data_IF_314595898906
#
_entry.id   IF_314595898906
#
_cell.length_a   1.000
_cell.length_b   1.000
_cell.length_c   1.000
_cell.angle_alpha   90.00
_cell.angle_beta   90.00
_cell.angle_gamma   90.00
#
_symmetry.space_group_name_H-M   'P 1'
#
loop_
_entity.id
_entity.type
_entity.pdbx_description
1 polymer ?
#
# COMPACT_ATOMS: atom_id res chain seq x y z
N UNK A 1 5.74 17.29 -27.06
CA UNK A 1 4.94 17.41 -27.94
C UNK A 1 3.92 18.67 -27.78
N UNK A 2 3.84 19.16 -29.04
CA UNK A 2 3.06 20.52 -29.74
C UNK A 2 3.86 21.68 -29.38
N UNK A 3 4.53 22.45 -30.16
CA UNK A 3 4.16 23.81 -30.91
C UNK A 3 4.80 24.65 -30.09
N UNK A 4 5.66 25.82 -30.91
CA UNK A 4 5.58 26.89 -31.71
C UNK A 4 7.04 27.12 -32.36
N UNK A 5 7.48 27.99 -33.04
CA UNK A 5 7.91 28.00 -34.20
C UNK A 5 7.82 29.73 -34.37
N UNK A 6 8.61 30.37 -34.80
CA UNK A 6 8.86 31.83 -35.14
C UNK A 6 10.33 32.62 -35.22
N UNK A 7 11.11 31.73 -36.01
CA UNK A 7 11.72 32.14 -37.54
C UNK A 7 11.92 33.35 -37.51
N UNK A 8 13.40 33.33 -37.17
CA UNK A 8 14.27 34.58 -37.79
C UNK A 8 14.61 34.76 -39.63
N UNK A 9 14.01 36.27 -39.85
CA UNK A 9 14.34 36.25 -41.41
C UNK A 9 15.14 37.69 -41.06
N UNK A 10 16.30 37.19 -41.61
CA UNK A 10 17.07 38.41 -42.32
C UNK A 10 18.15 37.36 -43.08
N UNK A 11 17.81 37.45 -44.29
CA UNK A 11 19.04 36.61 -45.86
C UNK A 11 19.43 38.43 -46.15
N UNK A 12 20.29 38.83 -46.58
CA UNK A 12 20.96 38.69 -48.06
C UNK A 12 22.91 38.72 -48.10
N UNK A 13 23.20 37.73 -48.60
CA UNK A 13 24.43 37.88 -49.71
C UNK A 13 23.71 37.20 -50.62
N UNK A 14 24.10 38.15 -51.49
CA UNK A 14 25.18 37.82 -52.68
C UNK A 14 24.18 38.47 -54.34
N UNK A 15 25.60 38.68 -54.90
CA UNK A 15 25.29 39.84 -56.07
C UNK A 15 24.58 38.49 -57.24
N UNK A 16 23.98 39.06 -58.22
CA UNK A 16 23.90 38.37 -59.55
C UNK A 16 23.09 39.15 -60.52
N UNK A 17 23.88 39.51 -61.40
CA UNK A 17 23.75 40.29 -62.55
C UNK A 17 22.57 39.88 -63.50
N UNK A 18 21.82 41.00 -64.06
CA UNK A 18 21.59 40.34 -65.60
C UNK A 18 20.40 41.67 -66.19
N UNK A 19 21.00 41.95 -67.40
CA UNK A 19 20.21 42.75 -68.31
C UNK A 19 18.85 43.41 -68.81
N UNK A 20 18.03 44.21 -68.74
CA UNK A 20 16.96 44.55 -69.76
C UNK A 20 16.80 46.01 -70.50
N UNK A 21 17.35 46.11 -71.33
CA UNK A 21 17.28 47.43 -72.57
C UNK A 21 15.56 46.78 -72.68
N UNK A 22 15.22 48.11 -72.72
CA UNK A 22 14.05 48.83 -73.41
C UNK A 22 12.96 49.66 -72.60
N UNK A 23 13.10 51.06 -73.00
CA UNK A 23 11.46 52.00 -73.39
C UNK A 23 12.68 53.10 -73.61
N UNK A 24 13.28 53.68 -74.77
CA UNK A 24 13.33 54.73 -75.03
C UNK A 24 12.30 56.01 -75.14
N UNK A 25 11.64 56.69 -74.26
CA UNK A 25 11.09 57.75 -73.90
C UNK A 25 12.51 59.10 -74.49
N UNK A 26 12.19 59.20 -75.56
CA UNK A 26 12.44 60.44 -76.12
C UNK A 26 11.82 61.75 -75.16
N UNK A 27 12.21 61.76 -74.23
CA UNK A 27 11.73 63.19 -73.41
C UNK A 27 13.05 64.57 -73.56
N UNK A 28 12.78 65.01 -74.70
CA UNK A 28 13.45 66.63 -75.12
C UNK A 28 13.07 67.64 -74.27
N UNK A 29 13.43 67.55 -72.45
CA UNK A 29 13.71 68.19 -71.75
C UNK A 29 14.67 69.86 -72.44
N UNK A 30 14.12 70.37 -73.25
CA UNK A 30 14.93 71.66 -73.96
C UNK A 30 14.63 72.49 -72.29
N UNK A 31 15.63 73.30 -71.64
CA UNK A 31 16.23 73.43 -70.74
C UNK A 31 15.66 75.32 -71.18
N UNK A 32 14.24 75.31 -70.92
CA UNK A 32 13.33 76.91 -71.14
C UNK A 32 14.15 77.79 -69.95
N UNK A 33 14.19 78.65 -71.22
CA UNK A 33 14.78 80.04 -70.67
C UNK A 33 14.01 81.02 -69.80
N UNK A 34 14.19 81.21 -68.40
CA UNK A 34 12.94 81.80 -67.85
C UNK A 34 13.42 83.68 -68.07
N UNK A 35 13.91 83.98 -68.63
CA UNK A 35 13.68 84.81 -69.64
C UNK A 35 13.34 85.63 -71.12
N UNK A 36 12.49 84.26 -71.91
CA UNK A 36 12.29 84.59 -73.08
C UNK A 36 10.55 84.67 -72.76
N UNK A 37 9.95 85.79 -73.39
CA UNK A 37 8.80 85.72 -73.17
C UNK A 37 8.16 84.87 -74.47
N UNK A 38 7.39 83.60 -74.14
CA UNK A 38 6.65 82.98 -74.92
C UNK A 38 5.94 83.55 -75.95
N UNK A 39 5.81 82.64 -77.39
CA UNK A 39 4.77 83.17 -78.06
C UNK A 39 3.29 82.85 -77.43
N UNK A 40 2.78 84.26 -78.51
CA UNK A 40 1.48 84.24 -78.08
C UNK A 40 0.31 83.49 -77.71
N UNK A 41 0.20 82.15 -78.83
CA UNK A 41 0.01 80.77 -79.35
C UNK A 41 0.44 80.08 -77.88
N UNK A 42 1.29 79.83 -76.80
CA UNK A 42 1.77 78.72 -76.28
C UNK A 42 1.35 79.13 -74.58
N UNK A 43 0.72 80.72 -74.36
CA UNK A 43 0.25 81.31 -73.05
C UNK A 43 -0.98 80.53 -72.29
N UNK A 44 -1.81 80.20 -73.84
CA UNK A 44 -3.03 79.55 -73.31
C UNK A 44 -3.13 78.31 -72.85
N UNK A 45 -2.17 77.24 -73.78
CA UNK A 45 -1.53 75.96 -73.00
C UNK A 45 -1.11 75.79 -72.09
N UNK A 46 -0.32 76.51 -71.45
CA UNK A 46 0.81 76.95 -70.36
C UNK A 46 -0.13 77.24 -69.22
N UNK A 47 -1.29 78.04 -69.00
CA UNK A 47 -2.17 78.37 -68.67
C UNK A 47 -3.36 77.12 -68.18
N UNK A 48 -3.61 76.48 -69.26
CA UNK A 48 -4.91 75.50 -69.31
C UNK A 48 -3.67 73.86 -68.45
N UNK A 49 -2.61 73.99 -68.86
CA UNK A 49 -1.50 72.91 -67.97
C UNK A 49 -1.39 73.88 -66.58
N UNK A 50 -1.34 74.58 -66.72
CA UNK A 50 -1.31 74.71 -64.92
C UNK A 50 -2.73 75.15 -64.18
N UNK A 51 -3.51 75.11 -64.79
CA UNK A 51 -4.70 74.83 -64.20
C UNK A 51 -5.27 73.42 -64.25
N UNK A 52 -5.09 72.55 -65.29
CA UNK A 52 -4.89 71.19 -64.68
C UNK A 52 -3.86 70.34 -63.63
N UNK A 53 -2.80 70.71 -63.66
CA UNK A 53 -1.73 70.37 -62.70
C UNK A 53 -2.41 70.98 -61.18
N UNK A 54 -2.85 72.14 -60.84
CA UNK A 54 -3.56 73.03 -60.19
C UNK A 54 -4.82 71.89 -59.54
N UNK A 55 -5.62 71.41 -60.53
CA UNK A 55 -6.24 70.81 -60.36
C UNK A 55 -6.37 69.47 -59.64
N UNK A 56 -5.79 68.93 -60.34
CA UNK A 56 -4.93 67.70 -60.34
C UNK A 56 -3.63 67.76 -58.65
N UNK A 57 -3.25 69.03 -58.83
CA UNK A 57 -3.01 68.91 -56.99
C UNK A 57 -3.80 69.16 -55.42
N UNK A 58 -4.63 69.92 -56.08
CA UNK A 58 -6.17 69.57 -55.46
C UNK A 58 -7.12 68.95 -54.95
N UNK A 59 -7.17 68.09 -56.24
CA UNK A 59 -7.96 66.33 -56.07
C UNK A 59 -7.06 65.42 -55.27
N UNK A 60 -5.67 65.31 -55.19
CA UNK A 60 -4.27 64.44 -54.26
C UNK A 60 -4.39 65.13 -53.14
N UNK A 61 -4.79 66.24 -53.10
CA UNK A 61 -4.85 67.06 -51.42
C UNK A 61 -6.30 66.95 -50.70
N UNK A 62 -7.43 66.75 -51.91
CA UNK A 62 -8.84 66.19 -51.10
C UNK A 62 -8.96 64.64 -50.74
N UNK A 63 -8.21 63.94 -51.71
CA UNK A 63 -8.16 62.35 -51.09
C UNK A 63 -6.57 62.12 -50.53
N UNK A 64 -5.99 62.63 -49.43
CA UNK A 64 -5.62 62.31 -48.98
C UNK A 64 -5.92 62.47 -47.14
N UNK A 65 -6.05 61.25 -46.59
CA UNK A 65 -6.62 61.66 -45.32
C UNK A 65 -5.58 62.47 -44.23
N UNK A 66 -6.60 62.76 -43.34
CA UNK A 66 -6.75 64.42 -42.61
C UNK A 66 -5.13 64.25 -41.40
N UNK A 67 -4.44 63.20 -41.30
CA UNK A 67 -3.51 62.42 -40.31
C UNK A 67 -2.39 62.69 -41.29
N UNK A 68 -2.09 63.23 -42.51
CA UNK A 68 -1.20 63.15 -43.54
C UNK A 68 -0.96 64.11 -44.02
N UNK A 69 -1.94 64.89 -43.63
CA UNK A 69 -1.88 66.78 -44.23
C UNK A 69 -0.93 67.79 -43.31
N UNK A 70 -0.93 67.06 -41.67
CA UNK A 70 -0.03 67.62 -40.47
C UNK A 70 1.35 67.92 -41.20
N UNK A 71 2.29 67.15 -41.79
CA UNK A 71 3.76 67.66 -42.30
C UNK A 71 3.97 68.93 -43.09
N UNK A 72 3.10 69.07 -43.70
CA UNK A 72 3.02 70.31 -45.29
C UNK A 72 2.88 71.14 -44.60
N UNK A 73 1.65 71.36 -43.51
CA UNK A 73 1.60 72.84 -43.26
C UNK A 73 2.29 73.56 -42.30
N UNK A 74 3.31 72.64 -41.74
CA UNK A 74 4.53 73.43 -41.15
C UNK A 74 5.62 74.39 -41.96
N UNK A 75 6.02 73.72 -43.06
CA UNK A 75 6.49 74.10 -43.97
C UNK A 75 6.10 75.17 -45.07
N UNK A 76 5.17 74.93 -44.88
CA UNK A 76 4.58 76.78 -46.08
C UNK A 76 4.77 77.57 -45.01
N UNK A 77 4.60 77.59 -43.51
CA UNK A 77 4.33 78.78 -42.63
C UNK A 77 6.22 79.27 -42.69
N UNK A 78 7.45 78.40 -42.41
CA UNK A 78 8.32 78.91 -42.56
C UNK A 78 9.24 79.35 -44.27
N UNK A 79 8.50 79.11 -45.29
CA UNK A 79 8.63 79.64 -46.23
C UNK A 79 8.01 81.07 -46.38
N UNK A 80 6.61 81.69 -45.74
CA UNK A 80 5.94 83.05 -45.80
C UNK A 80 7.26 83.85 -44.40
N UNK A 81 7.69 83.17 -43.93
CA UNK A 81 8.63 84.02 -42.98
C UNK A 81 10.06 84.23 -43.61
N UNK A 82 10.54 83.38 -44.48
CA UNK A 82 11.82 84.20 -45.01
C UNK A 82 11.62 84.46 -46.71
N UNK A 83 10.60 85.44 -47.03
CA UNK A 83 10.69 86.25 -48.00
C UNK A 83 10.77 87.24 -47.37
N UNK A 84 11.49 88.10 -48.47
CA UNK A 84 12.34 89.46 -48.39
C UNK A 84 11.06 90.55 -48.29
N UNK A 85 10.78 91.36 -47.63
CA UNK A 85 9.29 92.16 -47.83
C UNK A 85 10.02 92.63 -48.98
N UNK A 86 9.27 93.67 -50.09
CA UNK A 86 9.19 93.94 -51.35
C UNK A 86 9.37 95.38 -50.94
N UNK A 87 10.39 95.72 -50.59
CA UNK A 87 10.63 97.64 -50.46
C UNK A 87 9.91 98.22 -51.37
N UNK A 88 8.98 99.36 -51.53
CA UNK A 88 8.43 99.76 -52.61
C UNK A 88 9.86 100.57 -53.26
N UNK A 89 9.90 101.23 -55.00
CA UNK A 89 11.07 101.77 -55.24
C UNK A 89 11.00 102.54 -54.73
N UNK A 90 12.29 102.76 -54.05
CA UNK A 90 12.86 104.02 -53.54
C UNK A 90 12.74 105.72 -54.26
N UNK A 91 12.48 106.40 -53.47
CA UNK A 91 12.18 107.83 -54.11
C UNK A 91 13.37 107.90 -54.71
N UNK A 92 14.94 107.56 -54.24
CA UNK A 92 15.84 107.77 -55.13
C UNK A 92 15.42 107.22 -56.73
N UNK A 93 15.45 106.04 -56.89
CA UNK A 93 15.18 105.59 -58.56
C UNK A 93 14.50 106.68 -59.23
N UNK A 94 13.27 107.33 -58.79
CA UNK A 94 12.56 108.03 -59.49
C UNK A 94 13.22 109.38 -59.63
N UNK A 95 14.22 110.06 -58.52
CA UNK A 95 14.94 111.12 -58.59
C UNK A 95 15.52 111.11 -59.30
N UNK A 96 16.56 110.18 -59.61
CA UNK A 96 18.13 109.46 -60.39
C UNK A 96 17.48 109.17 -61.88
N UNK A 97 15.80 109.54 -62.28
CA UNK A 97 15.25 108.54 -63.37
C UNK A 97 15.45 110.68 -64.32
N UNK A 98 14.70 111.50 -63.48
CA UNK A 98 14.56 112.94 -63.29
C UNK A 98 15.81 113.92 -63.31
N UNK A 99 16.74 113.71 -63.44
CA UNK A 99 18.04 113.95 -63.78
C UNK A 99 18.80 113.65 -64.71
N UNK A 100 18.41 112.32 -65.42
CA UNK A 100 18.97 112.00 -67.10
C UNK A 100 18.32 112.15 -67.84
N UNK A 101 17.32 113.09 -68.21
CA UNK A 101 16.26 113.87 -69.24
C UNK A 101 16.49 115.39 -69.32
N UNK A 102 17.63 116.00 -69.79
CA UNK A 102 17.35 117.25 -70.00
C UNK A 102 18.23 117.18 -70.31
N UNK A 103 19.13 117.61 -71.97
CA UNK A 103 20.45 117.83 -72.62
C UNK A 103 19.55 118.68 -73.20
N UNK A 104 19.03 120.11 -72.17
CA UNK A 104 18.80 121.77 -72.93
C UNK A 104 19.26 122.77 -71.97
N UNK A 105 20.40 123.13 -71.63
CA UNK A 105 20.67 124.38 -71.21
C UNK A 105 21.28 125.23 -72.66
N UNK A 106 21.29 126.13 -72.97
CA UNK A 106 22.09 126.93 -73.52
C UNK A 106 23.03 127.70 -72.67
N UNK A 107 24.41 128.12 -73.74
CA UNK A 107 25.06 129.34 -72.82
C UNK A 107 24.36 130.56 -72.82
N UNK A 108 23.84 130.37 -71.37
CA UNK A 108 23.98 132.17 -70.70
C UNK A 108 24.76 132.08 -70.03
N UNK A 109 25.62 133.15 -69.82
CA UNK A 109 26.88 133.41 -69.11
C UNK A 109 26.45 133.59 -67.47
N UNK A 110 26.34 131.97 -66.87
CA UNK A 110 25.87 132.10 -65.14
C UNK A 110 26.78 133.04 -64.87
N UNK A 111 25.41 133.88 -64.39
CA UNK A 111 26.20 134.59 -63.03
C UNK A 111 26.99 134.21 -62.38
N UNK A 112 27.79 134.91 -61.59
CA UNK A 112 28.74 134.65 -60.50
C UNK A 112 27.96 133.60 -59.22
N UNK A 113 26.45 133.94 -58.92
CA UNK A 113 26.10 133.43 -57.98
C UNK A 113 25.03 132.24 -58.42
N UNK A 114 25.15 131.49 -59.78
CA UNK A 114 24.60 130.34 -60.23
C UNK A 114 25.77 129.10 -60.46
N UNK A 115 27.44 129.84 -60.81
CA UNK A 115 28.26 128.91 -60.56
C UNK A 115 28.30 128.74 -58.95
N UNK A 116 28.31 129.35 -58.02
CA UNK A 116 28.54 129.37 -56.70
C UNK A 116 27.54 128.45 -56.49
N UNK A 117 26.03 128.39 -56.74
CA UNK A 117 25.32 127.78 -56.58
C UNK A 117 25.28 126.06 -56.83
N UNK A 118 25.84 125.87 -58.04
CA UNK A 118 26.43 124.89 -58.57
C UNK A 118 27.48 123.94 -57.68
N UNK A 119 28.36 124.94 -57.73
CA UNK A 119 29.69 124.26 -56.61
C UNK A 119 29.34 124.07 -55.46
N UNK A 120 28.32 124.60 -54.78
CA UNK A 120 28.14 124.08 -53.41
C UNK A 120 27.04 122.71 -53.50
N UNK A 121 25.82 122.66 -54.54
CA UNK A 121 25.68 121.37 -54.98
C UNK A 121 26.61 120.25 -55.47
N UNK A 122 27.61 120.64 -55.78
CA UNK A 122 28.62 119.24 -55.95
C UNK A 122 29.59 119.54 -54.90
N UNK A 123 29.79 120.16 -53.82
CA UNK A 123 30.16 120.39 -52.56
C UNK A 123 29.66 119.61 -51.08
N UNK A 124 28.16 119.53 -51.55
CA UNK A 124 26.79 119.10 -50.66
C UNK A 124 27.24 117.12 -51.47
N UNK A 125 26.69 117.52 -52.52
CA UNK A 125 27.10 115.76 -53.04
C UNK A 125 28.42 115.41 -52.79
N UNK A 126 29.51 115.70 -52.45
CA UNK A 126 30.85 115.64 -52.15
C UNK A 126 30.40 114.95 -50.89
N UNK A 127 30.08 115.81 -50.11
CA UNK A 127 30.12 115.81 -48.33
C UNK A 127 29.01 114.59 -48.17
N UNK A 128 28.31 114.18 -49.25
CA UNK A 128 27.25 112.99 -49.00
C UNK A 128 27.81 111.85 -49.34
N UNK A 129 28.92 111.65 -49.97
CA UNK A 129 30.00 110.45 -50.99
C UNK A 129 30.37 110.46 -49.73
N UNK A 130 31.10 111.51 -49.05
CA UNK A 130 32.37 110.89 -48.07
C UNK A 130 31.61 110.66 -47.01
N UNK A 131 30.59 111.05 -46.79
CA UNK A 131 29.88 110.77 -45.29
C UNK A 131 29.81 109.34 -45.46
N UNK A 132 28.47 109.28 -46.19
CA UNK A 132 28.45 107.61 -47.02
C UNK A 132 29.45 106.47 -46.95
N UNK A 133 30.76 107.52 -47.58
CA UNK A 133 32.07 106.00 -47.79
C UNK A 133 32.19 105.81 -46.25
N UNK A 134 32.71 107.05 -45.46
CA UNK A 134 33.11 106.70 -44.55
C UNK A 134 32.05 105.41 -43.05
N UNK A 135 30.79 105.99 -43.13
CA UNK A 135 29.96 105.20 -42.95
C UNK A 135 29.64 103.49 -43.45
N UNK A 136 29.65 103.36 -44.40
CA UNK A 136 30.41 102.28 -45.35
C UNK A 136 31.34 101.34 -44.66
N UNK A 137 32.58 102.36 -44.50
CA UNK A 137 33.48 101.85 -43.95
C UNK A 137 33.97 101.10 -42.33
N UNK A 138 32.55 102.36 -41.84
CA UNK A 138 32.43 101.86 -40.33
C UNK A 138 31.73 100.73 -40.23
N UNK A 139 30.83 100.09 -41.44
CA UNK A 139 29.99 98.99 -41.29
C UNK A 139 30.78 97.78 -41.97
N UNK A 140 31.72 98.13 -42.47
CA UNK A 140 33.01 97.13 -43.12
C UNK A 140 33.59 96.16 -42.41
N UNK A 141 34.29 97.28 -40.92
CA UNK A 141 34.87 96.80 -40.21
C UNK A 141 33.99 96.56 -38.52
N UNK A 142 32.55 96.62 -38.89
CA UNK A 142 32.16 95.99 -37.58
C UNK A 142 31.59 94.35 -38.34
N UNK A 143 31.47 94.19 -39.38
CA UNK A 143 31.76 93.11 -40.30
C UNK A 143 32.47 92.53 -40.27
N UNK A 144 34.00 92.55 -40.29
CA UNK A 144 34.99 91.89 -40.19
C UNK A 144 35.07 91.69 -38.50
N UNK A 145 34.65 92.20 -37.77
CA UNK A 145 34.91 92.00 -36.08
C UNK A 145 33.73 90.92 -36.43
N UNK A 146 32.70 91.05 -36.26
CA UNK A 146 31.42 90.28 -35.88
C UNK A 146 31.55 88.69 -36.86
N UNK A 147 32.53 88.70 -37.90
CA UNK A 147 32.88 87.86 -38.49
C UNK A 147 33.97 86.55 -37.93
N UNK A 148 34.62 87.68 -37.46
CA UNK A 148 35.44 87.22 -36.35
C UNK A 148 35.37 86.58 -35.43
N UNK A 149 34.61 86.99 -34.49
CA UNK A 149 33.85 86.78 -33.73
C UNK A 149 33.16 85.30 -33.91
N UNK A 150 32.58 85.09 -34.65
CA UNK A 150 31.50 84.20 -35.26
C UNK A 150 32.44 82.74 -35.77
N UNK A 151 33.94 83.20 -36.19
CA UNK A 151 34.79 82.10 -36.36
C UNK A 151 35.35 81.39 -35.05
N UNK A 152 35.57 82.40 -34.36
CA UNK A 152 35.87 82.02 -33.02
C UNK A 152 35.09 81.83 -32.14
N UNK A 153 33.76 82.00 -32.35
CA UNK A 153 32.57 80.84 -31.83
C UNK A 153 32.88 79.73 -32.23
N UNK A 154 32.59 79.64 -33.31
CA UNK A 154 32.97 78.35 -34.71
C UNK A 154 33.63 77.36 -34.36
N UNK A 155 35.43 78.00 -33.95
CA UNK A 155 35.95 77.39 -33.03
C UNK A 155 36.23 76.93 -32.30
N UNK A 156 35.93 77.37 -31.15
CA UNK A 156 35.12 76.58 -29.63
C UNK A 156 34.11 75.73 -29.87
N UNK A 157 33.29 75.61 -30.77
CA UNK A 157 32.35 74.54 -30.59
C UNK A 157 32.77 73.70 -31.34
N UNK A 158 34.06 73.37 -32.21
CA UNK A 158 34.29 72.62 -32.95
C UNK A 158 35.48 71.67 -31.78
N UNK A 159 35.91 72.53 -30.90
CA UNK A 159 36.80 71.75 -29.97
C UNK A 159 36.15 71.43 -28.70
N UNK A 160 34.61 71.90 -28.84
CA UNK A 160 33.47 71.06 -27.67
C UNK A 160 33.42 69.88 -28.14
N UNK A 161 33.15 69.76 -29.34
CA UNK A 161 32.67 68.72 -30.07
C UNK A 161 33.82 67.26 -30.29
N UNK A 162 34.85 67.75 -30.63
CA UNK A 162 36.11 67.07 -30.21
C UNK A 162 36.26 66.56 -28.65
N UNK A 163 36.17 67.26 -27.87
CA UNK A 163 36.53 66.78 -26.27
C UNK A 163 35.33 66.18 -25.79
N UNK A 164 34.14 65.99 -26.62
CA UNK A 164 32.98 65.54 -26.04
C UNK A 164 32.72 64.27 -26.87
N UNK A 165 33.59 64.20 -28.24
CA UNK A 165 33.69 62.61 -28.84
C UNK A 165 34.61 62.17 -27.90
N UNK A 166 35.85 62.59 -27.52
CA UNK A 166 36.97 62.21 -27.20
C UNK A 166 36.82 61.22 -25.75
N UNK A 167 35.58 62.28 -25.12
CA UNK A 167 35.36 61.57 -23.63
C UNK A 167 34.14 60.55 -23.83
N UNK A 168 33.17 60.20 -25.14
CA UNK A 168 32.15 59.16 -25.45
C UNK A 168 33.39 57.93 -25.49
N UNK A 169 34.13 58.19 -26.73
CA UNK A 169 35.16 57.33 -26.77
C UNK A 169 35.77 56.70 -25.67
N UNK A 170 36.27 57.84 -24.00
CA UNK A 170 36.75 57.24 -23.08
C UNK A 170 35.64 56.19 -22.49
N UNK A 171 34.82 56.95 -22.10
CA UNK A 171 33.87 56.16 -21.68
C UNK A 171 33.13 54.91 -22.02
N UNK A 172 32.93 55.10 -23.29
CA UNK A 172 32.75 53.82 -23.83
C UNK A 172 33.69 52.95 -23.71
N UNK A 173 34.99 53.01 -23.63
CA UNK A 173 36.12 51.73 -23.94
C UNK A 173 36.06 51.49 -21.93
N UNK A 174 36.28 52.48 -21.43
CA UNK A 174 35.83 52.43 -19.78
C UNK A 174 35.04 51.08 -19.18
N UNK A 175 33.73 51.20 -20.08
CA UNK A 175 32.55 51.07 -19.51
C UNK A 175 32.99 49.22 -20.21
N UNK A 176 33.26 49.19 -21.63
CA UNK A 176 34.39 47.97 -21.98
C UNK A 176 35.26 47.25 -21.32
N UNK A 177 36.18 47.70 -21.01
CA UNK A 177 37.18 47.43 -19.67
C UNK A 177 36.58 46.94 -18.60
N UNK A 178 35.53 47.69 -17.74
CA UNK A 178 35.09 47.24 -16.56
C UNK A 178 33.92 45.90 -16.73
N UNK A 179 33.42 45.90 -17.87
CA UNK A 179 32.55 44.74 -18.73
C UNK A 179 33.61 43.37 -18.88
N UNK A 180 34.50 43.30 -19.29
CA UNK A 180 35.57 42.66 -19.80
C UNK A 180 36.04 41.77 -18.02
N UNK A 181 36.43 42.73 -17.14
CA UNK A 181 36.70 42.74 -16.28
C UNK A 181 35.94 41.87 -15.17
N UNK A 182 34.94 42.08 -15.39
CA UNK A 182 33.36 41.51 -14.74
C UNK A 182 33.27 40.29 -15.15
N UNK A 183 33.34 39.98 -16.69
CA UNK A 183 33.38 38.60 -17.05
C UNK A 183 34.49 37.76 -16.67
N UNK A 184 35.80 38.10 -17.03
CA UNK A 184 36.80 37.60 -16.74
C UNK A 184 36.48 37.24 -14.80
N UNK A 185 36.35 37.91 -13.99
CA UNK A 185 35.98 37.68 -12.82
C UNK A 185 34.93 36.48 -12.64
N UNK A 186 33.99 36.48 -13.39
CA UNK A 186 32.59 35.32 -13.48
C UNK A 186 33.31 34.02 -14.23
N UNK A 187 34.25 34.33 -15.33
CA UNK A 187 35.28 32.95 -15.63
C UNK A 187 35.82 32.48 -14.33
N UNK A 188 36.45 33.33 -13.59
CA UNK A 188 37.63 32.56 -12.60
C UNK A 188 36.59 32.32 -11.53
N UNK A 189 35.60 32.21 -11.66
CA UNK A 189 34.48 32.00 -10.38
C UNK A 189 33.89 30.68 -10.55
N UNK A 190 33.62 30.58 -11.63
CA UNK A 190 33.23 29.33 -12.64
C UNK A 190 34.04 28.06 -12.94
N UNK A 191 35.12 28.43 -12.75
CA UNK A 191 36.31 27.64 -13.06
C UNK A 191 37.05 27.22 -11.69
N UNK A 192 36.96 27.97 -10.87
CA UNK A 192 37.17 27.90 -9.31
C UNK A 192 36.04 26.54 -8.46
N UNK A 193 34.50 26.89 -8.64
CA UNK A 193 33.61 26.40 -9.02
C UNK A 193 33.69 25.09 -8.92
N UNK A 194 34.14 24.55 -10.47
CA UNK A 194 34.65 23.72 -10.97
C UNK A 194 35.44 23.15 -10.23
N UNK A 195 36.67 23.29 -9.78
CA UNK A 195 38.08 22.62 -9.41
C UNK A 195 37.61 22.10 -8.00
N UNK A 196 36.68 22.89 -7.19
CA UNK A 196 35.69 22.99 -5.84
C UNK A 196 34.73 21.39 -5.68
N UNK A 197 34.47 21.41 -6.98
CA UNK A 197 33.20 19.92 -7.27
C UNK A 197 33.99 19.19 -7.42
N UNK A 198 34.97 18.88 -8.38
CA UNK A 198 36.18 18.03 -8.60
C UNK A 198 36.65 17.35 -7.76
N UNK A 199 36.84 18.42 -6.29
CA UNK A 199 38.11 17.91 -5.34
C UNK A 199 36.77 17.26 -4.43
N UNK A 200 35.55 18.10 -4.32
CA UNK A 200 34.80 17.45 -3.49
C UNK A 200 34.07 16.11 -3.97
N UNK A 201 34.15 15.73 -5.29
CA UNK A 201 33.77 14.54 -5.69
C UNK A 201 34.89 13.60 -5.53
N UNK A 202 36.39 13.73 -5.56
CA UNK A 202 37.56 13.03 -5.07
C UNK A 202 37.38 12.51 -3.33
N UNK A 203 37.12 14.09 -2.58
CA UNK A 203 37.02 13.25 -1.16
C UNK A 203 35.81 12.51 -0.85
N UNK A 204 34.76 12.82 -1.70
CA UNK A 204 33.48 11.45 -1.36
C UNK A 204 34.04 10.44 -1.73
N UNK A 205 34.91 9.74 -3.04
CA UNK A 205 35.43 8.28 -3.35
C UNK A 205 36.30 7.95 -2.24
N UNK A 206 37.33 8.72 -1.80
CA UNK A 206 38.01 8.76 -0.63
C UNK A 206 37.39 8.42 0.18
N UNK A 207 36.39 9.03 0.94
CA UNK A 207 35.67 9.02 2.11
C UNK A 207 34.98 7.63 1.83
N UNK A 208 34.71 6.89 0.38
CA UNK A 208 33.84 5.34 0.58
C UNK A 208 34.64 4.30 0.60
N UNK A 209 35.84 5.06 -0.27
CA UNK A 209 37.08 3.64 -0.18
C UNK A 209 37.11 4.18 1.57
N UNK A 210 37.56 4.47 2.26
CA UNK A 210 37.39 4.13 3.93
C UNK A 210 36.52 3.83 4.62
N UNK A 211 35.65 4.42 3.95
CA UNK A 211 34.14 3.27 4.58
C UNK A 211 34.06 1.22 4.18
N UNK A 212 34.58 1.35 2.67
CA UNK A 212 34.59 -0.20 2.64
C UNK A 212 36.01 -0.66 3.13
N UNK A 213 37.37 -0.04 3.83
CA UNK A 213 38.24 -0.73 3.68
C UNK A 213 37.81 -1.18 5.38
N UNK A 214 37.06 0.04 6.11
CA UNK A 214 36.70 -0.04 7.45
C UNK A 214 36.09 -1.37 7.57
N UNK A 215 35.31 -1.46 6.75
CA UNK A 215 33.77 -2.49 7.06
C UNK A 215 34.67 -4.11 6.55
N UNK A 216 36.04 -4.13 5.70
CA UNK A 216 36.66 -5.41 5.93
C UNK A 216 37.88 -5.31 7.03
N UNK A 217 38.14 -4.62 7.31
CA UNK A 217 38.66 -4.60 8.61
C UNK A 217 37.83 -5.07 9.67
N UNK A 218 36.78 -4.64 9.81
CA UNK A 218 36.18 -5.12 10.85
C UNK A 218 35.68 -7.05 10.52
N UNK A 219 35.68 -7.22 9.20
CA UNK A 219 34.94 -8.50 8.92
C UNK A 219 36.82 -8.83 8.58
N UNK A 220 37.86 -9.10 8.72
CA UNK A 220 38.62 -9.35 9.23
C UNK A 220 39.53 -9.40 10.92
N UNK A 221 38.86 -8.87 11.74
CA UNK A 221 38.85 -8.42 13.44
C UNK A 221 37.71 -9.78 13.57
N UNK A 222 36.37 -9.70 12.91
CA UNK A 222 35.66 -10.85 13.68
C UNK A 222 36.22 -12.21 13.46
N UNK A 223 36.56 -12.70 12.01
CA UNK A 223 37.86 -13.31 11.87
C UNK A 223 39.02 -14.05 12.75
N UNK A 224 39.60 -12.53 13.04
CA UNK A 224 40.63 -13.13 13.74
C UNK A 224 39.81 -13.20 15.29
N UNK A 225 39.08 -12.52 15.68
CA UNK A 225 38.41 -13.04 17.29
C UNK A 225 38.22 -14.75 16.85
N UNK A 226 37.02 -14.97 16.30
CA UNK A 226 36.80 -16.78 16.07
C UNK A 226 37.62 -17.19 15.82
N UNK A 227 39.37 -17.13 15.21
CA UNK A 227 40.03 -17.87 15.56
C UNK A 227 40.90 -17.68 16.86
N UNK A 228 40.90 -16.82 17.30
CA UNK A 228 41.63 -16.69 18.69
C UNK A 228 40.45 -17.73 19.53
N UNK A 229 39.01 -17.69 19.62
CA UNK A 229 38.51 -18.90 20.35
C UNK A 229 38.87 -20.03 20.08
N UNK A 230 38.99 -20.76 18.79
CA UNK A 230 39.17 -21.91 18.54
C UNK A 230 40.63 -22.23 18.65
N UNK A 231 41.72 -21.30 19.21
CA UNK A 231 42.49 -21.43 19.15
C UNK A 231 42.97 -22.23 20.58
N UNK A 232 43.62 -23.17 20.96
CA UNK A 232 43.64 -23.74 22.31
C UNK A 232 44.76 -22.79 23.38
N UNK A 233 44.08 -22.73 24.04
CA UNK A 233 45.06 -22.27 25.88
C UNK A 233 45.98 -22.11 25.76
N UNK A 234 46.73 -23.66 25.57
CA UNK A 234 48.06 -24.24 26.07
C UNK A 234 48.92 -23.28 24.63
N UNK A 235 48.49 -23.67 23.47
CA UNK A 235 49.44 -23.19 22.65
C UNK A 235 49.42 -21.66 22.34
N UNK A 236 48.30 -20.71 22.85
CA UNK A 236 48.56 -19.62 23.11
C UNK A 236 49.70 -18.54 24.03
N UNK A 237 49.61 -19.54 25.25
CA UNK A 237 51.05 -19.50 26.23
C UNK A 237 52.34 -19.96 25.84
N UNK A 238 52.55 -20.61 24.93
CA UNK A 238 53.59 -20.72 24.37
C UNK A 238 54.43 -20.58 23.37
N UNK A 239 52.97 -19.68 22.57
CA UNK A 239 53.61 -18.95 20.92
C UNK A 239 53.80 -17.73 21.37
N UNK A 240 54.09 -16.91 20.70
CA UNK A 240 54.33 -15.10 20.32
C UNK A 240 52.56 -14.95 19.90
N UNK A 241 51.80 -13.70 19.69
CA UNK A 241 50.98 -13.69 19.48
C UNK A 241 50.80 -13.24 18.04
N UNK A 242 51.96 -13.08 17.53
CA UNK A 242 52.22 -12.92 16.07
C UNK A 242 52.75 -14.05 15.19
N UNK A 243 52.23 -15.50 15.98
CA UNK A 243 52.50 -16.69 15.35
C UNK A 243 50.70 -17.56 15.07
N UNK A 244 50.79 -17.85 13.52
CA UNK A 244 49.56 -18.51 13.35
C UNK A 244 49.05 -19.53 13.87
N UNK A 245 48.09 -19.76 14.53
CA UNK A 245 48.01 -21.89 15.05
C UNK A 245 47.45 -22.14 13.91
N UNK A 246 46.58 -22.15 12.71
CA UNK A 246 46.11 -22.34 11.79
C UNK A 246 46.97 -22.06 10.51
N UNK A 247 47.72 -23.02 9.52
CA UNK A 247 48.54 -23.00 8.66
C UNK A 247 47.70 -22.99 7.53
N UNK A 248 47.00 -24.24 7.48
CA UNK A 248 46.38 -24.58 6.65
C UNK A 248 44.89 -24.42 6.46
N UNK A 249 43.82 -24.04 5.28
CA UNK A 249 42.65 -23.92 5.68
C UNK A 249 41.91 -25.10 5.97
N UNK A 250 42.03 -26.44 5.66
CA UNK A 250 41.73 -27.70 6.10
C UNK A 250 41.88 -27.63 7.94
N UNK A 251 42.66 -27.21 8.57
CA UNK A 251 42.77 -27.74 10.01
C UNK A 251 41.47 -27.25 10.18
N UNK A 252 40.84 -25.77 10.10
CA UNK A 252 39.77 -25.61 10.58
C UNK A 252 38.48 -25.98 10.31
N UNK A 253 38.59 -26.57 9.02
CA UNK A 253 37.41 -27.61 8.77
C UNK A 253 37.23 -28.60 9.47
N UNK A 254 38.56 -29.37 9.81
CA UNK A 254 38.22 -30.62 10.56
C UNK A 254 38.05 -30.23 11.83
N UNK A 255 38.51 -29.22 12.65
CA UNK A 255 38.13 -28.66 13.90
C UNK A 255 36.37 -28.64 13.80
N UNK A 256 35.78 -28.16 12.67
CA UNK A 256 34.60 -27.32 13.28
C UNK A 256 33.63 -29.11 12.50
N UNK A 257 34.14 -29.53 12.12
CA UNK A 257 33.65 -30.67 11.79
C UNK A 257 33.72 -31.85 13.00
N UNK A 258 34.86 -31.87 13.85
CA UNK A 258 34.65 -32.28 15.38
C UNK A 258 34.07 -31.63 16.07
N UNK A 259 33.77 -30.73 15.93
CA UNK A 259 32.63 -29.96 16.84
C UNK A 259 30.89 -30.16 17.05
N UNK A 260 31.30 -29.93 15.38
CA UNK A 260 29.93 -29.96 14.98
C UNK A 260 29.32 -32.09 15.51
N UNK A 261 30.45 -33.04 14.86
CA UNK A 261 29.76 -34.50 15.36
C UNK A 261 29.86 -34.54 17.08
N UNK A 262 30.51 -33.61 17.83
CA UNK A 262 30.43 -33.73 19.30
C UNK A 262 29.06 -33.42 19.53
N UNK A 263 28.90 -31.91 18.98
CA UNK A 263 27.70 -31.57 19.43
C UNK A 263 26.38 -31.82 19.19
N UNK A 264 26.31 -33.01 17.45
CA UNK A 264 25.28 -33.90 17.28
C UNK A 264 25.11 -34.88 18.42
N UNK A 265 26.47 -35.57 18.82
CA UNK A 265 26.36 -36.95 19.71
C UNK A 265 26.03 -36.07 21.24
N UNK A 266 25.99 -34.57 21.65
CA UNK A 266 25.52 -34.18 22.91
C UNK A 266 24.38 -33.80 22.67
N UNK A 267 23.39 -33.81 21.33
CA UNK A 267 22.15 -33.40 21.23
C UNK A 267 21.36 -34.81 21.18
N UNK A 268 21.77 -35.85 20.40
CA UNK A 268 21.65 -37.57 20.75
C UNK A 268 21.74 -37.77 22.31
N UNK A 269 22.30 -37.67 22.90
CA UNK A 269 22.45 -37.84 24.62
C UNK A 269 21.36 -37.25 25.03
N UNK A 270 21.20 -36.23 24.88
CA UNK A 270 20.28 -35.13 25.77
C UNK A 270 18.58 -35.73 25.25
N UNK A 271 18.51 -36.04 23.73
CA UNK A 271 17.13 -36.76 23.71
C UNK A 271 17.26 -38.27 24.20
N UNK A 272 17.62 -38.84 24.16
CA UNK A 272 18.19 -40.63 24.48
C UNK A 272 17.60 -40.23 26.03
N UNK A 273 17.95 -39.28 26.75
CA UNK A 273 18.03 -38.81 28.52
C UNK A 273 16.30 -38.65 28.80
N UNK A 274 16.44 -37.04 27.96
CA UNK A 274 15.01 -36.70 27.51
C UNK A 274 13.98 -37.93 27.82
N UNK A 275 13.99 -39.11 26.75
CA UNK A 275 13.40 -39.84 26.25
C UNK A 275 12.80 -41.08 27.38
N UNK A 276 14.37 -41.32 28.11
CA UNK A 276 14.21 -42.80 29.22
C UNK A 276 13.54 -41.40 30.80
N UNK A 277 13.64 -39.93 31.02
CA UNK A 277 12.87 -39.27 31.94
C UNK A 277 11.57 -39.49 31.47
N UNK A 278 10.77 -39.49 30.09
CA UNK A 278 9.33 -39.43 29.75
C UNK A 278 9.12 -41.18 30.11
N UNK A 279 9.70 -41.37 29.25
CA UNK A 279 9.37 -43.10 29.54
C UNK A 279 9.05 -43.34 31.35
N UNK A 280 10.23 -42.84 32.42
CA UNK A 280 9.76 -42.81 33.62
C UNK A 280 8.33 -42.28 34.44
N UNK A 281 8.35 -40.94 33.85
CA UNK A 281 7.04 -40.34 33.78
C UNK A 281 6.03 -41.30 32.97
N UNK A 282 5.91 -41.44 32.14
CA UNK A 282 4.70 -42.28 31.92
C UNK A 282 4.16 -43.73 32.46
N UNK A 283 5.31 -44.27 32.91
CA UNK A 283 4.62 -45.29 34.32
C UNK A 283 4.47 -45.16 35.16
N UNK A 284 5.18 -43.40 36.09
CA UNK A 284 4.39 -43.13 37.17
C UNK A 284 3.53 -42.71 37.10
N UNK A 285 2.54 -41.64 35.67
CA UNK A 285 1.48 -41.85 35.53
C UNK A 285 0.33 -42.67 35.77
N UNK A 286 0.55 -43.90 34.70
CA UNK A 286 -0.06 -45.53 35.22
C UNK A 286 -0.18 -45.63 36.54
N UNK A 287 0.62 -45.60 37.46
CA UNK A 287 0.67 -45.85 38.56
C UNK A 287 -0.27 -45.40 39.15
N UNK A 288 -0.36 -43.83 39.32
CA UNK A 288 -0.91 -42.97 39.97
C UNK A 288 -2.39 -43.39 39.51
N UNK A 289 -3.07 -43.60 38.48
CA UNK A 289 -4.15 -43.96 37.70
C UNK A 289 -4.87 -45.18 38.32
N UNK A 290 -3.35 -46.14 38.76
CA UNK A 290 -3.60 -47.22 39.45
C UNK A 290 -4.03 -47.01 40.59
N UNK A 291 -3.66 -46.70 40.96
CA UNK A 291 -3.88 -46.23 42.62
C UNK A 291 -4.97 -45.63 43.36
N UNK A 292 -5.14 -44.37 42.25
CA UNK A 292 -6.43 -43.74 42.24
C UNK A 292 -7.50 -44.66 41.82
N UNK A 293 -7.50 -45.57 40.97
CA UNK A 293 -8.67 -45.98 40.75
C UNK A 293 -9.08 -47.66 42.12
N UNK A 294 -7.75 -47.83 43.06
CA UNK A 294 -7.85 -48.97 43.85
C UNK A 294 -8.55 -48.06 44.95
N UNK A 295 -8.07 -46.81 45.22
CA UNK A 295 -8.56 -45.71 46.11
C UNK A 295 -10.10 -46.00 46.34
N UNK A 296 -10.32 -45.23 44.55
CA UNK A 296 -11.81 -45.06 44.37
C UNK A 296 -12.47 -46.36 44.47
N UNK A 297 -11.98 -47.50 44.59
CA UNK A 297 -12.80 -48.95 44.52
C UNK A 297 -12.93 -49.26 45.94
N UNK A 298 -11.39 -48.62 46.81
CA UNK A 298 -12.20 -49.02 48.23
C UNK A 298 -13.04 -48.06 49.34
N UNK A 299 -12.98 -47.04 48.33
CA UNK A 299 -13.85 -46.02 49.24
C UNK A 299 -15.40 -46.64 48.74
N UNK A 300 -15.83 -47.27 47.31
CA UNK A 300 -17.13 -47.18 47.34
C UNK A 300 -17.48 -48.51 48.02
N UNK A 301 -16.25 -49.38 48.04
CA UNK A 301 -16.71 -50.79 48.80
C UNK A 301 -16.81 -50.49 50.27
N UNK A 302 -16.51 -49.43 50.79
CA UNK A 302 -16.29 -48.94 52.27
C UNK A 302 -17.69 -48.23 52.35
N UNK A 303 -18.25 -47.11 51.44
CA UNK A 303 -19.57 -46.61 51.56
C UNK A 303 -20.42 -47.59 51.66
N UNK A 304 -20.61 -48.64 50.53
CA UNK A 304 -21.49 -49.84 50.24
C UNK A 304 -21.52 -50.60 51.66
N UNK A 305 -20.61 -51.08 52.53
CA UNK A 305 -20.33 -51.77 54.15
C UNK A 305 -21.12 -50.43 54.62
N UNK A 306 -20.81 -49.46 54.84
CA UNK A 306 -21.04 -48.77 55.75
C UNK A 306 -22.77 -48.63 55.61
N UNK A 307 -23.09 -48.17 54.42
CA UNK A 307 -24.87 -48.64 54.16
C UNK A 307 -25.30 -49.67 54.59
N UNK A 308 -24.93 -50.86 54.22
CA UNK A 308 -25.34 -51.95 54.58
C UNK A 308 -25.69 -52.17 56.15
N UNK A 309 -24.58 -51.63 56.80
CA UNK A 309 -24.48 -51.20 58.41
C UNK A 309 -25.44 -50.85 58.82
N UNK A 310 -25.29 -49.62 57.80
CA UNK A 310 -26.72 -49.07 58.82
C UNK A 310 -27.72 -49.31 58.32
N UNK A 311 -28.00 -50.22 57.12
CA UNK A 311 -29.42 -50.68 56.94
C UNK A 311 -29.77 -51.81 58.04
N UNK A 312 -28.69 -52.80 58.71
CA UNK A 312 -28.55 -53.74 59.41
C UNK A 312 -29.05 -53.16 60.63
N UNK A 313 -28.30 -51.77 60.94
CA UNK A 313 -28.69 -50.95 62.07
C UNK A 313 -29.97 -50.81 62.72
N UNK A 314 -31.07 -49.85 61.26
CA UNK A 314 -32.18 -49.96 61.31
C UNK A 314 -33.32 -50.78 61.46
N UNK A 315 -32.27 -51.69 60.69
CA UNK A 315 -33.48 -53.04 60.61
C UNK A 315 -33.77 -53.77 62.22
N UNK A 316 -32.08 -53.46 62.72
CA UNK A 316 -32.18 -54.08 64.28
C UNK A 316 -33.01 -53.23 65.26
N UNK A 317 -32.38 -51.99 65.63
CA UNK A 317 -33.45 -50.93 66.16
C UNK A 317 -34.98 -51.58 65.72
N UNK A 318 -35.60 -51.48 64.74
CA UNK A 318 -36.77 -52.28 64.32
C UNK A 318 -37.19 -53.15 65.52
N UNK A 319 -36.27 -54.36 64.91
CA UNK A 319 -36.52 -55.48 65.88
C UNK A 319 -36.27 -55.22 67.57
N UNK A 320 -36.00 -54.21 67.84
CA UNK A 320 -35.85 -54.04 69.33
C UNK A 320 -37.28 -53.22 69.79
N UNK A 321 -37.56 -52.38 69.01
CA UNK A 321 -39.25 -51.93 68.85
C UNK A 321 -40.05 -52.56 68.85
N UNK A 322 -40.28 -54.23 68.88
CA UNK A 322 -41.04 -54.77 69.28
C UNK A 322 -40.67 -56.44 69.94
N UNK A 323 -40.74 -56.36 71.33
CA UNK A 323 -40.38 -57.04 72.05
C UNK A 323 -41.18 -58.86 71.94
N UNK A 324 -39.91 -59.40 72.40
CA UNK A 324 -40.05 -61.00 72.46
C UNK A 324 -39.36 -61.57 71.30
N UNK A 325 -37.78 -61.94 71.24
CA UNK A 325 -36.90 -63.06 70.61
C UNK A 325 -36.93 -64.22 71.82
N UNK A 326 -36.73 -64.98 70.70
CA UNK A 326 -37.04 -66.32 70.80
C UNK A 326 -36.22 -66.94 69.94
N UNK A 327 -34.94 -67.60 70.09
CA UNK A 327 -33.85 -68.14 69.36
C UNK A 327 -34.46 -69.73 69.27
N UNK A 328 -34.13 -70.48 67.89
CA UNK A 328 -35.16 -71.82 67.57
C UNK A 328 -33.54 -72.67 68.04
N UNK A 329 -34.68 -73.90 67.64
CA UNK A 329 -34.45 -75.42 67.27
C UNK A 329 -34.16 -76.16 68.89
N UNK A 330 -34.95 -76.07 69.35
CA UNK A 330 -35.14 -77.47 70.50
C UNK A 330 -36.20 -78.45 69.77
N UNK A 331 -36.36 -79.63 69.33
CA UNK A 331 -37.23 -80.55 68.72
C UNK A 331 -38.08 -80.76 70.41
N UNK A 332 -39.24 -80.43 69.92
CA UNK A 332 -39.85 -81.02 71.04
C UNK A 332 -40.17 -82.51 71.32
N UNK A 333 -40.10 -83.39 72.92
CA UNK A 333 -40.11 -84.38 72.94
C UNK A 333 -40.73 -85.48 72.10
N UNK A 334 -42.18 -84.52 71.70
CA UNK A 334 -43.18 -85.72 70.60
C UNK A 334 -42.53 -85.69 69.46
N UNK A 335 -42.06 -84.95 68.86
CA UNK A 335 -41.29 -84.91 67.27
C UNK A 335 -40.41 -86.13 67.46
N UNK A 336 -39.43 -86.19 68.39
CA UNK A 336 -38.20 -87.07 69.20
C UNK A 336 -39.30 -88.60 68.67
N UNK A 337 -40.14 -88.60 69.74
CA UNK A 337 -40.99 -90.04 69.82
C UNK A 337 -41.48 -90.33 67.80
N UNK A 338 -42.04 -89.30 67.28
CA UNK A 338 -42.25 -89.59 65.90
C UNK A 338 -41.23 -90.16 65.22
N UNK A 339 -40.36 -89.52 65.28
CA UNK A 339 -38.70 -89.90 64.42
C UNK A 339 -38.34 -91.58 64.73
N UNK A 340 -38.37 -92.12 66.24
CA UNK A 340 -37.99 -93.22 67.06
C UNK A 340 -38.88 -94.30 65.82
N UNK A 341 -40.32 -93.79 66.15
CA UNK A 341 -41.13 -94.63 65.40
C UNK A 341 -41.20 -95.17 63.86
N UNK A 342 -41.17 -93.98 63.29
CA UNK A 342 -40.35 -94.43 62.07
C UNK A 342 -38.97 -95.25 61.81
N UNK A 343 -38.05 -94.58 62.53
CA UNK A 343 -36.65 -95.42 62.57
C UNK A 343 -37.15 -97.37 62.69
N UNK A 344 -38.27 -97.70 64.31
CA UNK A 344 -38.08 -98.67 64.24
C UNK A 344 -39.04 -99.76 63.23
N UNK A 345 -40.40 -98.39 62.50
CA UNK A 345 -40.89 -99.10 61.58
C UNK A 345 -40.30 -99.58 60.26
N UNK A 346 -39.25 -98.77 60.28
CA UNK A 346 -38.20 -99.20 58.99
C UNK A 346 -37.21 -100.46 59.03
N UNK A 347 -36.96 -100.24 60.74
CA UNK A 347 -36.12 -101.41 60.69
C UNK A 347 -36.91 -102.79 60.93
N UNK A 348 -38.38 -103.02 61.12
CA UNK A 348 -38.80 -104.02 61.38
C UNK A 348 -38.85 -104.86 59.61
N UNK A 349 -38.81 -103.66 58.76
CA UNK A 349 -39.04 -103.46 57.19
C UNK A 349 -37.54 -104.27 56.45
N UNK A 350 -36.56 -104.29 57.10
CA UNK A 350 -35.46 -104.91 56.81
C UNK A 350 -35.60 -106.10 57.49
N UNK A 351 -36.95 -107.24 57.95
CA UNK A 351 -36.40 -108.32 58.81
C UNK A 351 -35.88 -108.33 59.84
N UNK A 352 -35.55 -107.32 60.80
CA UNK A 352 -35.35 -107.53 61.93
C UNK A 352 -36.09 -107.47 63.46
N UNK A 353 -35.90 -108.29 64.58
CA UNK A 353 -36.72 -108.18 65.25
C UNK A 353 -37.07 -107.03 66.34
N UNK A 354 -38.10 -106.33 66.22
CA UNK A 354 -37.96 -105.10 66.86
C UNK A 354 -37.91 -104.68 68.41
N UNK A 355 -38.11 -106.35 69.03
CA UNK A 355 -37.95 -106.25 70.81
C UNK A 355 -36.58 -106.69 71.19
N UNK A 356 -35.71 -106.66 70.69
CA UNK A 356 -33.99 -106.88 70.54
C UNK A 356 -33.33 -105.63 70.81
N UNK A 357 -33.67 -104.19 70.15
CA UNK A 357 -33.16 -103.22 70.17
C UNK A 357 -33.53 -101.85 70.94
N UNK A 358 -33.85 -101.81 71.92
CA UNK A 358 -34.38 -100.60 72.56
C UNK A 358 -34.35 -99.04 72.12
N UNK A 359 -32.80 -98.91 71.67
CA UNK A 359 -32.23 -97.44 71.35
C UNK A 359 -32.45 -96.96 70.17
N UNK A 360 -32.81 -96.00 69.76
CA UNK A 360 -32.82 -94.92 68.38
C UNK A 360 -31.62 -95.46 67.86
N UNK A 361 -31.08 -95.22 68.51
CA UNK A 361 -29.38 -94.93 68.04
C UNK A 361 -28.71 -96.75 67.63
N UNK A 362 -29.32 -98.01 68.23
CA UNK A 362 -28.17 -98.85 67.73
C UNK A 362 -28.95 -99.51 66.68
N UNK A 363 -30.35 -98.76 66.41
CA UNK A 363 -31.06 -99.34 65.36
C UNK A 363 -30.65 -98.40 63.83
N UNK A 364 -30.37 -97.72 63.79
CA UNK A 364 -29.72 -96.63 63.21
C UNK A 364 -28.30 -97.33 62.55
N UNK A 365 -27.19 -97.62 63.34
CA UNK A 365 -26.12 -98.58 63.19
C UNK A 365 -26.47 -99.54 62.40
N UNK A 366 -27.45 -100.32 62.65
CA UNK A 366 -27.14 -101.77 62.38
C UNK A 366 -28.18 -101.44 60.53
N UNK A 367 -29.03 -100.59 60.72
CA UNK A 367 -29.27 -99.81 59.29
C UNK A 367 -28.31 -100.01 58.37
N UNK A 368 -27.58 -98.68 59.37
CA UNK A 368 -25.85 -98.44 58.46
C UNK A 368 -25.37 -99.44 58.30
N UNK A 369 -25.22 -100.38 59.16
CA UNK A 369 -24.39 -101.97 58.59
C UNK A 369 -24.89 -102.61 57.49
N UNK A 370 -26.20 -102.69 57.24
CA UNK A 370 -26.99 -103.27 56.13
C UNK A 370 -27.03 -102.74 54.67
N UNK A 371 -26.79 -101.39 55.08
CA UNK A 371 -27.28 -100.19 54.03
C UNK A 371 -25.61 -99.98 53.47
N UNK A 372 -24.35 -100.27 54.18
CA UNK A 372 -22.99 -100.63 53.61
C UNK A 372 -22.79 -101.69 53.32
N UNK A 373 -23.48 -103.17 53.43
CA UNK A 373 -23.09 -104.09 52.79
C UNK A 373 -24.08 -104.56 51.65
N UNK A 374 -25.26 -103.94 52.05
CA UNK A 374 -25.75 -103.72 50.04
C UNK A 374 -24.62 -102.85 49.51
N UNK A 375 -24.61 -102.19 49.37
CA UNK A 375 -23.16 -100.91 49.12
C UNK A 375 -22.18 -101.99 48.25
N UNK A 376 -21.82 -102.87 49.33
CA UNK A 376 -20.62 -103.43 49.15
C UNK A 376 -20.86 -104.63 47.93
N UNK A 377 -21.98 -105.30 48.36
CA UNK A 377 -22.84 -106.29 46.82
C UNK A 377 -23.26 -105.22 46.08
N UNK A 378 -23.45 -104.17 45.80
CA UNK A 378 -23.87 -103.51 44.60
C UNK A 378 -22.76 -103.18 43.88
N UNK A 379 -21.05 -103.13 44.92
CA UNK A 379 -19.56 -103.22 43.97
C UNK A 379 -19.51 -103.74 43.15
N UNK A 380 -20.11 -105.10 43.73
CA UNK A 380 -19.18 -106.69 43.17
C UNK A 380 -20.43 -107.15 41.95
N UNK A 381 -21.41 -106.49 41.66
CA UNK A 381 -22.46 -106.46 40.57
C UNK A 381 -21.30 -106.05 39.10
N UNK A 382 -21.62 -107.41 38.49
CA UNK A 382 -20.72 -106.61 36.96
C UNK A 382 -21.29 -105.07 36.38
N UNK A 383 -20.47 -104.76 36.14
CA UNK A 383 -20.80 -103.47 35.15
C UNK A 383 -21.19 -103.38 34.30
N UNK A 384 -21.53 -104.72 33.60
CA UNK A 384 -22.67 -104.77 32.22
C UNK A 384 -23.90 -104.66 33.51
N UNK A 385 -24.41 -105.76 33.79
CA UNK A 385 -25.61 -105.46 34.04
C UNK A 385 -26.09 -104.22 35.22
N UNK A 386 -25.44 -103.66 35.66
CA UNK A 386 -25.36 -102.20 36.04
C UNK A 386 -25.69 -101.17 35.15
N UNK A 387 -24.89 -101.44 33.57
CA UNK A 387 -24.69 -100.80 32.68
C UNK A 387 -26.63 -101.01 31.19
N UNK A 388 -26.85 -102.30 31.66
CA UNK A 388 -28.16 -102.73 30.72
C UNK A 388 -29.30 -101.60 31.66
N UNK A 389 -29.51 -101.76 33.35
CA UNK A 389 -30.43 -101.78 33.80
C UNK A 389 -30.48 -99.65 33.68
N UNK A 390 -29.46 -99.61 33.53
CA UNK A 390 -28.84 -98.25 33.96
C UNK A 390 -29.53 -97.64 32.08
N UNK A 391 -29.35 -97.82 31.65
CA UNK A 391 -29.66 -97.91 30.25
C UNK A 391 -31.02 -98.23 29.92
N UNK A 392 -32.09 -99.13 30.84
CA UNK A 392 -33.73 -99.36 30.73
C UNK A 392 -34.26 -98.57 31.54
N UNK A 393 -33.45 -98.42 32.49
CA UNK A 393 -34.32 -97.01 33.44
C UNK A 393 -34.04 -95.78 32.89
N UNK A 394 -33.10 -95.33 31.87
CA UNK A 394 -32.76 -94.37 31.41
C UNK A 394 -33.73 -93.71 30.02
N UNK A 395 -33.80 -95.23 29.01
CA UNK A 395 -35.21 -95.10 28.20
C UNK A 395 -36.50 -95.05 29.22
N UNK A 396 -36.47 -95.58 29.99
CA UNK A 396 -38.17 -95.19 30.61
C UNK A 396 -38.19 -93.99 30.72
N UNK A 397 -37.21 -93.22 31.63
CA UNK A 397 -37.24 -91.94 31.89
C UNK A 397 -37.08 -91.33 30.98
N UNK A 398 -36.67 -91.38 29.63
CA UNK A 398 -36.52 -90.41 28.54
C UNK A 398 -38.10 -90.73 27.97
N UNK A 399 -38.60 -92.09 27.88
CA UNK A 399 -39.73 -92.50 27.08
C UNK A 399 -41.15 -91.55 27.98
N UNK A 400 -40.92 -91.63 29.64
CA UNK A 400 -41.45 -90.92 30.44
C UNK A 400 -41.88 -89.67 30.36
N UNK A 401 -40.69 -89.24 29.66
CA UNK A 401 -40.40 -87.21 29.33
C UNK A 401 -40.99 -86.96 28.16
N UNK A 402 -41.10 -87.78 27.48
CA UNK A 402 -41.46 -87.89 25.63
C UNK A 402 -43.08 -87.93 26.17
N UNK A 403 -43.45 -88.96 26.98
CA UNK A 403 -44.71 -88.92 26.92
C UNK A 403 -45.69 -88.03 27.80
N UNK A 404 -44.69 -87.50 28.62
CA UNK A 404 -45.34 -85.76 29.11
C UNK A 404 -45.23 -85.45 28.45
N UNK A 405 -44.19 -84.55 27.63
CA UNK A 405 -44.17 -83.94 26.42
C UNK A 405 -45.29 -83.73 25.66
N UNK A 406 -45.89 -85.07 24.94
CA UNK A 406 -46.47 -85.39 24.15
C UNK A 406 -47.72 -84.94 25.04
N UNK A 407 -48.05 -85.53 26.36
CA UNK A 407 -49.42 -85.38 26.59
C UNK A 407 -49.53 -83.77 27.14
N UNK A 408 -48.71 -83.41 27.68
CA UNK A 408 -48.58 -81.13 27.81
C UNK A 408 -48.96 -80.99 26.27
N UNK A 409 -48.58 -81.26 25.15
CA UNK A 409 -48.84 -80.73 24.27
C UNK A 409 -50.13 -80.89 23.17
N UNK A 410 -50.43 -82.25 23.65
CA UNK A 410 -51.74 -82.58 22.82
C UNK A 410 -52.89 -81.61 24.19
N UNK A 411 -51.98 -81.57 25.75
CA UNK A 411 -53.26 -80.95 26.81
C UNK A 411 -53.41 -79.11 26.26
N UNK A 412 -52.35 -78.40 25.71
CA UNK A 412 -52.53 -77.55 24.82
C UNK A 412 -53.07 -76.84 23.37
N UNK A 413 -52.90 -77.88 22.91
CA UNK A 413 -53.71 -77.94 21.55
C UNK A 413 -55.39 -78.74 21.94
N UNK A 414 -55.86 -79.28 22.74
CA UNK A 414 -56.91 -79.55 23.05
C UNK A 414 -57.46 -78.26 24.08
N UNK A 415 -57.13 -77.27 24.54
CA UNK A 415 -57.00 -76.16 25.51
C UNK A 415 -57.34 -74.96 24.61
N UNK A 416 -56.50 -75.10 23.19
CA UNK A 416 -56.87 -74.59 22.17
C UNK A 416 -57.99 -74.42 21.71
N UNK A 417 -57.99 -76.15 21.30
CA UNK A 417 -59.36 -76.41 20.92
C UNK A 417 -61.01 -76.36 21.36
N UNK A 418 -60.93 -76.23 22.75
CA UNK A 418 -61.79 -75.73 23.44
C UNK A 418 -61.83 -74.65 23.62
N UNK A 419 -60.88 -73.39 23.28
CA UNK A 419 -60.81 -72.10 23.39
C UNK A 419 -61.45 -71.58 22.54
N UNK A 420 -61.06 -72.40 21.08
CA UNK A 420 -61.83 -72.02 19.67
C UNK A 420 -63.19 -72.59 19.78
N UNK A 421 -63.58 -73.72 20.06
CA UNK A 421 -64.91 -73.82 20.37
C UNK A 421 -65.39 -73.14 21.24
N UNK A 422 -65.24 -72.70 22.20
CA UNK A 422 -66.02 -71.99 23.38
C UNK A 422 -66.38 -70.34 22.31
N UNK A 423 -65.05 -69.55 21.89
CA UNK A 423 -65.27 -68.52 21.15
C UNK A 423 -66.38 -69.07 20.08
N UNK A 424 -66.29 -70.14 19.28
CA UNK A 424 -67.36 -70.32 18.10
C UNK A 424 -68.72 -70.56 18.88
N UNK A 425 -68.99 -70.91 20.06
CA UNK A 425 -70.27 -70.89 20.56
C UNK A 425 -70.51 -69.49 21.34
N UNK A 426 -69.42 -68.54 21.81
CA UNK A 426 -70.23 -67.36 21.57
C UNK A 426 -70.88 -66.64 20.45
N UNK A 427 -72.23 -66.01 20.56
CA UNK A 427 -73.06 -65.48 20.05
C UNK A 427 -72.37 -64.03 19.55
N UNK A 428 -72.38 -64.53 18.07
CA UNK A 428 -72.01 -63.14 17.43
C UNK A 428 -72.18 -62.10 17.37
N UNK A 429 -71.62 -61.02 17.79
CA UNK A 429 -72.60 -59.49 18.23
C UNK A 429 -72.07 -58.89 16.76
N UNK A 430 -73.48 -58.72 16.28
CA UNK A 430 -73.48 -58.22 15.05
C UNK A 430 -73.42 -56.48 15.02
N UNK A 431 -72.29 -56.09 14.55
CA UNK A 431 -71.86 -54.16 14.56
C UNK A 431 -72.86 -54.03 13.20
N UNK A 432 -73.97 -52.92 13.97
CA UNK A 432 -74.70 -52.13 13.28
C UNK A 432 -73.75 -51.00 12.80
N UNK A 433 -73.73 -50.95 11.45
CA UNK A 433 -72.90 -50.44 10.34
C UNK A 433 -71.96 -50.00 9.80
N UNK A 434 -71.84 -49.98 8.77
CA UNK A 434 -70.20 -50.02 8.37
C UNK A 434 -69.04 -49.34 8.63
N UNK A 435 -67.66 -50.18 9.48
CA UNK A 435 -66.84 -49.65 10.00
C UNK A 435 -66.00 -48.78 8.94
N UNK A 436 -65.97 -47.43 8.89
CA UNK A 436 -65.20 -46.38 8.30
C UNK A 436 -63.22 -46.79 8.67
N UNK A 437 -62.90 -47.55 7.42
CA UNK A 437 -61.35 -47.80 7.55
C UNK A 437 -60.51 -46.78 7.29
N UNK A 438 -59.96 -46.02 7.91
CA UNK A 438 -59.10 -44.77 7.77
C UNK A 438 -57.83 -45.42 6.29
N UNK A 439 -58.01 -44.86 5.73
CA UNK A 439 -57.09 -45.16 4.39
C UNK A 439 -55.58 -44.48 5.48
N UNK A 440 -54.53 -45.73 4.96
CA UNK A 440 -52.97 -45.18 5.47
C UNK A 440 -52.65 -43.31 5.69
N UNK A 441 -52.18 -43.36 6.76
CA UNK A 441 -51.98 -41.94 6.73
C UNK A 441 -50.24 -42.26 7.09
N UNK A 442 -49.24 -41.67 6.53
CA UNK A 442 -47.94 -41.45 6.46
C UNK A 442 -47.16 -41.15 7.60
N UNK A 443 -46.39 -42.07 8.15
CA UNK A 443 -45.65 -41.71 9.30
C UNK A 443 -45.13 -39.90 9.19
N UNK A 444 -45.94 -39.03 10.20
CA UNK A 444 -45.20 -37.88 9.73
C UNK A 444 -43.65 -38.11 10.38
N UNK A 445 -42.44 -37.62 9.96
CA UNK A 445 -41.19 -37.40 10.55
C UNK A 445 -41.21 -36.59 11.67
N UNK A 446 -40.51 -37.50 13.01
CA UNK A 446 -40.84 -37.00 14.34
C UNK A 446 -40.18 -35.27 14.14
N UNK A 447 -41.05 -34.69 14.82
CA UNK A 447 -40.68 -33.28 14.87
C UNK A 447 -39.09 -32.80 15.07
N UNK A 448 -38.31 -32.11 14.84
CA UNK A 448 -37.39 -31.48 15.32
C UNK A 448 -36.63 -31.31 16.74
N UNK A 449 -38.63 -31.00 17.58
CA UNK A 449 -38.73 -31.25 18.88
C UNK A 449 -38.45 -32.36 19.78
N UNK A 450 -39.34 -33.57 19.31
CA UNK A 450 -39.48 -34.25 19.54
C UNK A 450 -38.44 -35.49 19.47
N UNK A 451 -37.41 -35.33 18.52
CA UNK A 451 -36.07 -35.66 18.44
C UNK A 451 -35.19 -34.82 19.31
N UNK A 452 -35.06 -33.65 19.62
CA UNK A 452 -34.69 -32.89 20.55
C UNK A 452 -35.21 -33.46 22.08
N UNK A 453 -35.80 -34.07 22.21
CA UNK A 453 -36.86 -34.66 23.61
C UNK A 453 -36.17 -35.74 23.71
N UNK A 454 -36.27 -36.49 22.80
CA UNK A 454 -35.53 -37.77 23.10
C UNK A 454 -34.00 -37.67 23.03
N UNK A 455 -33.39 -36.47 22.10
CA UNK A 455 -31.64 -36.36 22.63
C UNK A 455 -31.42 -36.11 24.17
N UNK A 456 -32.48 -35.74 24.56
CA UNK A 456 -32.24 -34.96 26.15
C UNK A 456 -32.61 -36.25 26.73
N UNK A 457 -33.60 -36.61 26.68
CA UNK A 457 -34.17 -37.55 27.58
C UNK A 457 -32.87 -39.00 27.52
N UNK A 458 -32.10 -39.33 26.53
CA UNK A 458 -31.16 -40.07 26.76
C UNK A 458 -30.23 -39.46 27.14
N UNK A 459 -29.78 -38.17 26.86
CA UNK A 459 -27.93 -37.40 27.74
C UNK A 459 -28.93 -37.51 29.12
N UNK A 460 -30.02 -37.28 29.41
CA UNK A 460 -30.09 -37.30 31.20
C UNK A 460 -30.42 -38.34 31.77
N UNK A 461 -30.64 -39.51 30.82
CA UNK A 461 -30.00 -40.85 30.83
C UNK A 461 -28.98 -40.76 31.16
N UNK A 462 -27.93 -40.94 30.16
CA UNK A 462 -26.64 -40.68 30.29
C UNK A 462 -26.02 -39.82 31.17
N UNK A 463 -26.29 -38.46 31.21
CA UNK A 463 -25.86 -37.65 32.42
C UNK A 463 -25.95 -38.14 33.98
N UNK A 464 -27.72 -39.41 34.77
CA UNK A 464 -27.72 -39.68 35.34
C UNK A 464 -27.18 -41.26 35.65
N UNK A 465 -26.78 -41.77 34.45
CA UNK A 465 -25.45 -42.84 34.36
C UNK A 465 -24.08 -42.06 35.21
N UNK A 466 -23.62 -41.26 34.16
CA UNK A 466 -22.54 -40.51 34.52
C UNK A 466 -22.63 -39.82 36.32
N UNK A 467 -23.96 -39.36 36.98
CA UNK A 467 -24.12 -39.08 38.07
C UNK A 467 -23.66 -40.21 39.28
N UNK A 468 -24.33 -41.52 38.67
CA UNK A 468 -24.60 -42.71 39.55
C UNK A 468 -23.01 -43.01 38.79
N UNK A 469 -22.06 -42.81 38.29
CA UNK A 469 -20.87 -43.58 38.54
C UNK A 469 -19.59 -42.64 38.66
N UNK A 470 -19.58 -41.28 38.87
CA UNK A 470 -18.95 -40.45 39.06
C UNK A 470 -19.27 -38.93 39.38
N UNK A 471 -20.64 -38.82 40.14
CA UNK A 471 -21.40 -37.83 41.11
C UNK A 471 -20.96 -37.84 42.39
N UNK A 472 -20.61 -36.52 43.07
CA UNK A 472 -20.10 -36.81 44.24
C UNK A 472 -21.16 -37.40 45.46
N UNK A 473 -20.09 -38.72 45.84
CA UNK A 473 -20.81 -39.33 46.72
C UNK A 473 -20.95 -38.11 47.95
N UNK A 474 -22.02 -37.45 48.41
CA UNK A 474 -22.13 -36.61 49.28
C UNK A 474 -21.50 -36.78 50.90
N UNK A 475 -21.19 -35.64 51.63
CA UNK A 475 -21.38 -35.19 52.73
C UNK A 475 -20.96 -35.90 53.97
#
# INVERSE_FOLDING_TARGET
>A
MRNSGTLLETANEYDDFEDDSTNRRIGTSKAYNPFKVPETTDYFRIRDEEKEERELKRAKISMTPLSQRVLESKRANLRRQCQPKVTNPDAEEKALAKIILNPQRGRTKEGLRDFISQKREIFLAQLAIDTKREELQRLERLEIEEKKQLKEKEAEINLFRTQFNNFLENDGKQTMMARQEAENKAKERIELSLQIKTISAQISGLRNEIAHQDERLQECQEYKQFLNMLTPEEWKKTHSQDEMYFQKPEQLLTIIQSLEEQNMFLIHHCQDAEEAVERYRAKFAKLLDQRDGHITEMTDKFNEASENLRKHQEKNESYFNNKEFKTGAELSEKEAQVLHDKIAAFYQVLGYDSGSSTDTSAMLVRIEETLQQLIKDLKHIQPEIVRKKAQEKDSQRREKLRLERQAETKRKENEKRMKTLREAKQPIKYKTGRPLVPRHIPKRGISKQEAEEKAKMMELEEQKDRELLFGDIWD
#
